data_IF_683704029956
#
_entry.id   IF_683704029956
#
_cell.length_a   1.000
_cell.length_b   1.000
_cell.length_c   1.000
_cell.angle_alpha   90.00
_cell.angle_beta   90.00
_cell.angle_gamma   90.00
#
_symmetry.space_group_name_H-M   'P 1'
#
loop_
_entity.id
_entity.type
_entity.pdbx_description
1 polymer ?
#
# COMPACT_ATOMS: atom_id res chain seq x y z
N UNK A 1 16.92 -21.34 -1.21
CA UNK A 1 17.60 -21.07 0.54
C UNK A 1 16.46 -20.05 1.11
N UNK A 2 16.33 -18.52 0.79
CA UNK A 2 16.10 -17.46 1.88
C UNK A 2 14.47 -17.67 2.15
N UNK A 3 13.59 -18.52 1.14
CA UNK A 3 12.10 -18.68 1.60
C UNK A 3 12.50 -19.75 2.75
N UNK A 4 13.29 -20.95 2.99
CA UNK A 4 13.50 -21.76 4.07
C UNK A 4 13.93 -20.88 5.68
N UNK A 5 14.81 -20.17 5.30
CA UNK A 5 14.74 -18.94 6.41
C UNK A 5 13.61 -18.40 6.85
N UNK A 6 13.12 -17.91 6.15
CA UNK A 6 11.75 -17.19 5.99
C UNK A 6 10.50 -18.04 7.23
N UNK A 7 10.48 -19.02 6.72
CA UNK A 7 9.55 -20.21 7.05
C UNK A 7 10.14 -20.71 8.72
N UNK A 8 11.38 -20.62 9.08
CA UNK A 8 11.81 -20.87 10.15
C UNK A 8 11.34 -19.83 10.96
N UNK A 9 12.10 -18.59 10.26
CA UNK A 9 11.09 -17.43 11.27
C UNK A 9 10.09 -17.47 12.03
N UNK A 10 8.98 -17.25 10.59
CA UNK A 10 8.11 -17.42 11.17
C UNK A 10 7.37 -18.67 12.37
N UNK A 11 8.38 -19.72 12.65
CA UNK A 11 8.30 -20.99 13.36
C UNK A 11 8.57 -20.39 14.63
N UNK A 12 9.26 -19.71 14.75
CA UNK A 12 9.97 -18.98 16.48
C UNK A 12 11.53 -19.77 16.34
N UNK A 13 12.46 -20.09 15.41
CA UNK A 13 13.39 -20.72 15.80
C UNK A 13 14.81 -19.69 15.77
N UNK A 14 14.13 -18.83 15.19
CA UNK A 14 15.28 -17.65 15.18
C UNK A 14 15.07 -16.02 15.30
N UNK A 15 15.41 -15.86 16.31
CA UNK A 15 15.19 -14.29 16.55
C UNK A 15 15.89 -12.98 16.78
N UNK A 16 16.93 -13.38 15.26
CA UNK A 16 17.65 -12.19 15.28
C UNK A 16 17.53 -11.78 13.67
N UNK A 17 16.81 -12.08 13.30
CA UNK A 17 16.18 -11.78 11.26
C UNK A 17 15.19 -10.44 11.70
N UNK A 18 15.55 -9.29 11.55
CA UNK A 18 14.12 -8.36 11.39
C UNK A 18 13.85 -8.27 9.77
N UNK A 19 13.00 -8.73 9.38
CA UNK A 19 12.53 -8.96 8.29
C UNK A 19 11.96 -7.57 7.87
N UNK A 20 12.73 -6.49 7.45
CA UNK A 20 11.83 -5.08 6.90
C UNK A 20 11.54 -5.25 5.48
N UNK A 21 10.21 -5.39 5.16
CA UNK A 21 10.03 -5.47 3.84
C UNK A 21 8.82 -4.47 3.89
N UNK A 22 9.30 -3.85 2.73
CA UNK A 22 8.82 -2.45 1.69
C UNK A 22 8.47 -2.83 0.53
N UNK A 23 6.91 -1.68 0.50
CA UNK A 23 6.36 -1.83 -0.82
C UNK A 23 7.49 -1.48 -1.97
N UNK A 24 7.29 -2.15 -3.03
CA UNK A 24 8.04 -2.05 -4.34
C UNK A 24 7.87 -0.78 -4.99
N UNK A 25 6.58 -0.52 -5.31
CA UNK A 25 6.02 1.10 -6.07
C UNK A 25 4.71 1.66 -5.46
N UNK A 26 4.88 2.31 -5.58
CA UNK A 26 3.79 3.55 -4.92
C UNK A 26 2.25 3.58 -5.42
N UNK A 27 1.28 3.15 -4.05
CA UNK A 27 -0.16 2.88 -4.51
C UNK A 27 -0.86 4.06 -4.04
N UNK A 28 -1.36 4.08 -5.11
CA UNK A 28 -2.56 5.63 -5.45
C UNK A 28 -3.97 5.51 -6.07
N UNK A 29 -4.66 6.47 -5.89
CA UNK A 29 -5.75 6.26 -6.27
C UNK A 29 -5.98 7.45 -7.71
N UNK A 30 -6.83 7.73 -8.71
CA UNK A 30 -7.00 8.15 -9.68
C UNK A 30 -7.89 9.13 -9.08
N UNK A 31 -8.02 10.46 -8.70
CA UNK A 31 -8.69 11.71 -8.22
C UNK A 31 -9.29 12.53 -9.50
N UNK A 32 -10.27 13.27 -9.54
CA UNK A 32 -11.19 14.32 -10.46
C UNK A 32 -9.63 14.19 -11.41
N UNK A 33 -9.86 14.98 -12.76
CA UNK A 33 -8.63 15.53 -13.73
C UNK A 33 -7.27 14.51 -14.26
N UNK A 34 -7.70 13.42 -13.47
CA UNK A 34 -6.81 12.75 -14.34
C UNK A 34 -5.52 12.23 -12.95
N UNK A 35 -5.46 13.25 -12.21
CA UNK A 35 -4.27 12.83 -11.39
C UNK A 35 -4.20 11.77 -10.46
N UNK A 36 -2.94 11.45 -10.36
CA UNK A 36 -2.95 10.25 -9.40
C UNK A 36 -2.24 10.67 -8.02
N UNK A 37 -3.57 10.68 -7.14
CA UNK A 37 -3.16 10.53 -5.20
C UNK A 37 -2.20 9.87 -4.84
N UNK A 38 -0.78 9.74 -4.57
CA UNK A 38 -0.37 8.72 -3.94
C UNK A 38 -0.72 8.60 -2.55
N UNK A 39 -1.13 7.16 -2.25
CA UNK A 39 -1.47 7.12 -1.17
C UNK A 39 -0.45 6.20 -0.44
N UNK A 40 0.10 5.68 -0.51
CA UNK A 40 1.40 4.61 -0.27
C UNK A 40 2.45 4.79 -0.69
N UNK A 41 3.62 5.19 -0.28
CA UNK A 41 4.91 5.78 -1.35
C UNK A 41 5.84 4.37 -1.87
N UNK A 42 6.62 4.50 -2.16
CA UNK A 42 7.41 3.69 -2.91
C UNK A 42 8.62 3.16 -1.49
N UNK A 43 9.06 2.06 -1.22
CA UNK A 43 9.93 1.73 -0.15
C UNK A 43 9.45 2.01 1.43
N UNK A 44 7.82 2.14 1.35
CA UNK A 44 7.48 2.08 2.69
C UNK A 44 7.44 1.39 3.53
N UNK A 45 7.80 0.82 4.48
CA UNK A 45 7.91 -0.59 5.63
C UNK A 45 6.54 -0.74 5.72
N UNK A 46 6.47 -2.58 5.58
CA UNK A 46 5.09 -2.67 5.72
C UNK A 46 5.02 -4.01 7.17
N UNK A 47 3.71 -4.17 7.60
CA UNK A 47 2.99 -3.41 7.46
C UNK A 47 2.51 -2.35 7.54
N UNK A 48 2.03 -1.38 6.92
CA UNK A 48 1.54 -0.12 6.99
C UNK A 48 -0.28 -0.25 6.39
N UNK A 49 -1.15 1.24 7.08
CA UNK A 49 -2.60 2.11 6.52
C UNK A 49 -1.83 3.18 6.59
N UNK A 50 -2.62 3.43 5.29
CA UNK A 50 -2.92 4.79 5.18
C UNK A 50 -4.24 5.24 4.64
N UNK A 51 -4.96 6.14 5.37
CA UNK A 51 -6.76 6.65 4.94
C UNK A 51 -6.98 8.07 4.74
N UNK A 52 -7.70 8.39 3.87
CA UNK A 52 -7.73 9.41 3.37
C UNK A 52 -9.22 10.27 3.00
N UNK A 53 -9.71 11.24 3.72
CA UNK A 53 -10.78 11.29 3.15
C UNK A 53 -11.03 12.15 1.66
N UNK A 54 -11.94 11.17 0.90
CA UNK A 54 -12.02 12.04 -0.24
C UNK A 54 -13.61 12.56 -0.33
N UNK A 55 -14.18 13.37 -0.94
CA UNK A 55 -15.19 14.16 -1.54
C UNK A 55 -15.92 13.64 -3.12
N UNK A 56 -16.88 13.96 -3.13
CA UNK A 56 -17.81 14.32 -4.80
C UNK A 56 -17.47 15.50 -5.27
N UNK A 57 -16.91 15.13 -6.81
CA UNK A 57 -16.27 16.30 -7.52
C UNK A 57 -17.04 17.13 -8.39
N UNK A 58 -18.45 16.52 -8.35
CA UNK A 58 -19.89 17.63 -9.02
C UNK A 58 -21.19 17.54 -7.80
N UNK A 59 -21.68 18.12 -7.55
CA UNK A 59 -22.98 17.93 -6.88
C UNK A 59 -23.98 17.15 -7.39
N UNK A 60 -24.47 16.60 -6.70
CA UNK A 60 -25.58 15.34 -6.48
C UNK A 60 -24.90 14.14 -7.20
N UNK A 61 -24.08 14.03 -7.53
CA UNK A 61 -23.01 12.65 -8.00
C UNK A 61 -23.42 11.72 -7.01
N UNK A 62 -24.22 10.51 -7.86
CA UNK A 62 -24.88 9.66 -6.93
C UNK A 62 -24.08 8.66 -6.53
N UNK A 63 -22.83 8.61 -7.25
CA UNK A 63 -21.60 7.46 -7.11
C UNK A 63 -20.07 7.84 -7.24
N UNK A 64 -19.34 7.11 -5.98
CA UNK A 64 -17.96 7.65 -6.58
C UNK A 64 -17.31 6.33 -7.08
N UNK A 65 -16.44 6.40 -7.96
CA UNK A 65 -15.53 5.24 -8.71
C UNK A 65 -14.55 5.97 -7.94
N UNK A 66 -13.87 4.54 -7.11
CA UNK A 66 -12.09 4.70 -6.01
C UNK A 66 -11.58 3.62 -8.02
N UNK A 67 -10.79 3.97 -8.27
CA UNK A 67 -9.55 3.18 -9.41
C UNK A 67 -8.20 3.25 -8.95
N UNK A 68 -7.92 2.29 -8.19
CA UNK A 68 -6.60 2.02 -7.61
C UNK A 68 -5.36 1.93 -8.71
N UNK A 69 -3.99 2.24 -8.55
CA UNK A 69 -3.18 2.29 -9.75
C UNK A 69 -1.62 1.88 -8.63
N UNK A 70 -0.87 1.29 -9.48
CA UNK A 70 0.57 0.67 -8.60
C UNK A 70 1.97 1.54 -9.77
N UNK A 71 2.31 2.62 -9.23
CA UNK A 71 3.04 3.19 -10.02
C UNK A 71 5.11 3.55 -9.16
#
# INVERSE_FOLDING_TARGET
>A
MGAAIQGAVLTGERKDVLLLDVTPLSLGIETLGGVMSKMIAKNTTIPTRFSEVFSTAEDNQAAVTIKVYQR
#
